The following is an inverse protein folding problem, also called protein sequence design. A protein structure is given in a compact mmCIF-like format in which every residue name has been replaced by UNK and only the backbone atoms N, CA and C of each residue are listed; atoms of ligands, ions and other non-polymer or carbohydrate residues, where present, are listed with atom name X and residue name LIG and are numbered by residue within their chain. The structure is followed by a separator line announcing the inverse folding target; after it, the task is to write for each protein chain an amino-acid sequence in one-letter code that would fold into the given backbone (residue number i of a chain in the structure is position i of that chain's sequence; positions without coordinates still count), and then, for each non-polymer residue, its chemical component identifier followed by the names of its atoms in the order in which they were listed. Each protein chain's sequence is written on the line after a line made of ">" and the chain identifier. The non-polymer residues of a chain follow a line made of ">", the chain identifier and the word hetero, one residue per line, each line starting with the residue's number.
data_IF_771012503663
#
_entry.id   IF_771012503663
#
_cell.length_a   1.000
_cell.length_b   1.000
_cell.length_c   1.000
_cell.angle_alpha   90.00
_cell.angle_beta   90.00
_cell.angle_gamma   90.00
#
_symmetry.space_group_name_H-M   'P 1'
#
loop_
_entity.id
_entity.type
_entity.pdbx_description
1 polymer ?
#
# COMPACT_ATOMS: atom_id res chain seq x y z
N UNK A 1 10.33 19.14 17.26
CA UNK A 1 9.62 18.09 16.55
C UNK A 1 11.01 17.55 15.98
N UNK A 2 11.33 16.49 15.59
CA UNK A 2 12.64 16.31 15.43
C UNK A 2 12.71 15.67 14.02
N UNK A 3 11.95 15.82 12.71
CA UNK A 3 11.50 14.92 11.75
C UNK A 3 10.52 15.50 10.66
N UNK A 4 10.80 16.93 10.41
CA UNK A 4 10.22 17.57 9.45
C UNK A 4 10.46 16.94 7.87
N UNK A 5 9.32 16.70 6.93
CA UNK A 5 9.15 16.15 5.72
C UNK A 5 9.72 14.62 5.19
N UNK A 6 9.51 14.39 6.42
CA UNK A 6 9.36 12.21 6.48
C UNK A 6 8.77 12.30 5.52
N UNK A 7 8.74 10.88 5.52
CA UNK A 7 7.78 9.50 4.93
C UNK A 7 7.40 8.95 5.89
N UNK A 8 5.92 8.80 6.60
CA UNK A 8 5.29 7.91 7.32
C UNK A 8 4.90 6.50 6.19
N UNK A 9 5.51 5.66 6.16
CA UNK A 9 5.16 4.22 5.45
C UNK A 9 4.37 3.45 6.41
N UNK A 10 2.99 3.18 6.45
CA UNK A 10 2.05 2.37 7.34
C UNK A 10 1.84 0.93 6.63
N UNK A 11 2.31 0.24 6.83
CA UNK A 11 1.92 -1.45 6.33
C UNK A 11 0.67 -2.02 7.41
N UNK A 12 0.00 -2.93 6.42
CA UNK A 12 -1.35 -3.66 6.64
C UNK A 12 -2.11 -3.00 7.59
N UNK A 13 -2.33 -1.73 7.01
CA UNK A 13 -3.26 -0.90 7.77
C UNK A 13 -4.27 -0.78 7.48
N UNK A 14 -5.26 -1.84 7.34
CA UNK A 14 -6.47 -2.28 6.88
C UNK A 14 -7.64 -2.13 8.58
N UNK A 15 -6.50 -2.19 9.50
CA UNK A 15 -7.51 -1.95 10.77
C UNK A 15 -7.50 -0.36 11.14
N UNK A 16 -6.90 0.52 10.52
CA UNK A 16 -6.28 1.60 10.49
C UNK A 16 -7.37 2.24 9.56
N UNK A 17 -7.43 1.90 8.69
CA UNK A 17 -7.88 2.89 7.19
C UNK A 17 -9.33 2.61 7.25
N UNK A 18 -9.95 1.26 7.54
CA UNK A 18 -11.73 0.70 7.06
C UNK A 18 -12.97 1.83 8.03
N UNK A 19 -13.35 1.43 6.94
CA UNK A 19 -14.74 1.99 7.99
C UNK A 19 -15.36 1.16 8.59
N UNK A 20 -15.61 1.28 9.59
CA UNK A 20 -15.93 0.37 10.86
C UNK A 20 -17.52 1.17 11.09
N UNK A 21 -18.31 1.14 10.25
CA UNK A 21 -19.83 1.54 10.35
C UNK A 21 -20.53 1.28 11.89
N UNK A 22 -20.35 -0.02 12.48
CA UNK A 22 -21.01 -1.02 13.54
C UNK A 22 -20.25 -0.59 14.47
N UNK A 23 -19.32 -0.31 14.55
CA UNK A 23 -18.53 -0.37 16.17
C UNK A 23 -18.75 1.03 16.96
N UNK A 24 -19.54 0.43 17.78
CA UNK A 24 -20.13 1.65 19.15
C UNK A 24 -18.97 2.84 19.65
N UNK A 25 -17.92 2.46 19.03
CA UNK A 25 -16.19 3.36 19.33
C UNK A 25 -15.58 3.72 17.75
N UNK A 26 -15.99 5.59 17.58
CA UNK A 26 -15.22 5.77 16.22
C UNK A 26 -14.00 5.74 16.39
N UNK A 27 -13.72 4.82 14.96
CA UNK A 27 -12.12 4.96 14.79
C UNK A 27 -10.91 6.13 14.90
N UNK A 28 -10.96 5.89 16.67
CA UNK A 28 -9.73 7.16 16.96
C UNK A 28 -8.09 6.70 15.85
N UNK A 29 -7.89 5.44 15.10
CA UNK A 29 -7.14 5.06 14.28
C UNK A 29 -7.32 6.34 12.94
N UNK A 30 -8.56 6.04 12.23
CA UNK A 30 -8.58 7.20 11.12
C UNK A 30 -8.51 8.31 11.55
N UNK A 31 -9.27 8.81 12.91
CA UNK A 31 -9.02 9.90 13.29
C UNK A 31 -7.74 10.71 13.54
N UNK A 32 -7.01 10.08 14.45
CA UNK A 32 -5.31 10.32 14.49
C UNK A 32 -4.65 10.52 12.89
N UNK A 33 -5.09 9.34 11.59
CA UNK A 33 -4.27 9.75 10.93
C UNK A 33 -4.95 10.85 9.69
N UNK A 34 -5.92 11.39 9.58
CA UNK A 34 -6.60 12.65 9.63
C UNK A 34 -6.04 13.99 9.84
N UNK A 35 -5.84 14.06 11.12
CA UNK A 35 -5.33 14.98 12.05
C UNK A 35 -3.93 14.86 11.74
N UNK A 36 -3.26 13.93 11.23
CA UNK A 36 -1.69 13.94 10.82
C UNK A 36 -1.73 14.39 9.56
N UNK A 37 -2.37 13.96 8.71
CA UNK A 37 -2.27 14.45 6.96
C UNK A 37 -2.86 15.89 6.87
N UNK A 38 -4.31 16.24 7.37
CA UNK A 38 -4.62 17.56 7.36
C UNK A 38 -4.89 18.82 8.31
N UNK A 39 -4.72 18.50 9.66
CA UNK A 39 -4.77 19.38 10.65
C UNK A 39 -3.15 20.08 10.58
N UNK A 40 -3.45 21.25 11.50
CA UNK A 40 -2.14 21.98 11.67
C UNK A 40 -0.68 21.44 12.18
N UNK A 41 -1.25 20.06 12.28
CA UNK A 41 0.33 19.24 12.45
C UNK A 41 0.89 18.63 11.17
N UNK A 42 -0.27 18.31 10.14
CA UNK A 42 0.10 18.13 8.69
C UNK A 42 0.70 19.58 8.09
N UNK A 43 0.06 20.70 8.04
CA UNK A 43 0.93 22.51 7.78
C UNK A 43 1.76 22.19 8.67
N UNK A 44 2.61 21.85 9.92
CA UNK A 44 3.26 21.99 10.40
C UNK A 44 4.61 21.12 10.05
N UNK A 45 4.76 19.56 9.67
CA UNK A 45 5.77 18.94 9.53
C UNK A 45 5.68 18.55 7.96
N UNK A 46 4.91 18.94 7.04
CA UNK A 46 5.18 18.56 5.30
C UNK A 46 5.10 17.40 5.76
N UNK A 47 4.28 15.89 6.36
CA UNK A 47 4.48 14.57 6.62
C UNK A 47 3.81 14.14 5.61
N UNK A 48 4.50 13.16 4.64
CA UNK A 48 3.60 12.22 3.27
C UNK A 48 3.76 10.82 4.01
N UNK A 49 2.59 10.35 3.70
CA UNK A 49 2.10 9.24 4.10
C UNK A 49 1.57 8.05 3.38
N UNK A 50 2.36 7.44 3.11
CA UNK A 50 2.06 6.16 2.52
C UNK A 50 1.63 4.86 3.25
N UNK A 51 0.08 4.38 2.97
CA UNK A 51 -0.17 3.01 3.41
C UNK A 51 -0.47 2.00 2.56
N UNK A 52 0.06 0.70 3.37
CA UNK A 52 -0.86 -0.47 2.77
C UNK A 52 -1.80 -1.23 3.01
N UNK A 53 -2.68 -1.83 1.77
CA UNK A 53 -3.52 -2.86 2.83
C UNK A 53 -4.11 -3.53 1.33
N UNK A 54 -4.56 -4.95 1.89
CA UNK A 54 -5.01 -5.93 1.53
C UNK A 54 -6.73 -6.00 0.92
N UNK A 55 -7.26 -5.23 1.48
CA UNK A 55 -8.75 -4.38 1.37
C UNK A 55 -9.47 -3.80 0.07
N UNK A 56 -10.64 -4.57 -0.65
CA UNK A 56 -11.04 -3.78 -0.88
C UNK A 56 -11.47 -1.90 -0.95
N UNK A 57 -11.12 -1.32 -1.93
CA UNK A 57 -11.45 0.24 -1.76
C UNK A 57 -13.16 0.68 -0.86
N UNK A 58 -13.78 -0.02 -1.35
CA UNK A 58 -15.41 0.00 -0.55
C UNK A 58 -15.21 -0.16 0.58
N UNK A 59 -14.36 -0.71 1.30
CA UNK A 59 -14.33 -0.50 3.06
C UNK A 59 -13.27 0.21 3.59
N UNK A 60 -12.65 1.60 2.63
CA UNK A 60 -12.54 1.94 3.59
C UNK A 60 -12.55 3.59 4.04
N UNK A 61 -12.78 4.44 4.73
CA UNK A 61 -13.46 5.10 4.95
C UNK A 61 -13.31 6.47 4.20
N UNK A 62 -14.57 7.20 3.77
CA UNK A 62 -14.59 7.63 2.86
C UNK A 62 -14.00 9.35 3.24
N UNK A 63 -13.35 9.59 4.14
CA UNK A 63 -13.01 10.76 4.45
C UNK A 63 -11.50 10.78 4.72
N UNK A 64 -10.75 9.85 3.76
CA UNK A 64 -9.35 9.49 4.06
C UNK A 64 -9.63 9.78 2.21
N UNK A 65 -10.44 9.40 1.14
CA UNK A 65 -10.31 9.55 -0.04
C UNK A 65 -10.70 10.62 -0.44
N UNK A 66 -11.18 11.94 0.19
CA UNK A 66 -11.38 13.22 -0.18
C UNK A 66 -10.09 13.70 -1.34
N UNK A 67 -10.42 14.92 -2.13
CA UNK A 67 -9.61 15.54 -2.64
C UNK A 67 -8.54 16.13 -1.89
N UNK A 68 -7.30 16.54 -1.90
CA UNK A 68 -6.39 16.84 -1.26
C UNK A 68 -5.96 16.00 -0.12
N UNK A 69 -6.61 14.73 0.53
CA UNK A 69 -6.19 13.97 1.39
C UNK A 69 -5.43 12.64 0.68
N UNK A 70 -6.13 12.11 -0.19
CA UNK A 70 -5.31 11.05 -1.37
C UNK A 70 -4.53 12.02 -2.52
N UNK A 71 -3.59 11.69 -2.58
CA UNK A 71 -2.97 12.02 -3.73
C UNK A 71 -2.50 11.48 -4.91
N UNK A 72 -2.51 10.09 -4.51
CA UNK A 72 -2.18 8.66 -5.20
C UNK A 72 -2.70 7.40 -4.75
N UNK A 73 -3.48 6.87 -5.65
CA UNK A 73 -3.98 5.58 -5.48
C UNK A 73 -2.94 4.53 -6.25
N UNK A 74 -2.40 3.81 -5.79
CA UNK A 74 -2.22 2.72 -6.81
C UNK A 74 -2.02 0.77 -6.51
N UNK A 75 -2.82 0.22 -7.37
CA UNK A 75 -2.99 -1.12 -7.22
C UNK A 75 -1.96 -2.05 -7.81
N UNK A 76 -1.33 -2.86 -7.04
CA UNK A 76 -0.35 -3.82 -7.12
C UNK A 76 -1.44 -4.98 -8.28
N UNK A 77 -1.07 -5.40 -8.93
CA UNK A 77 -1.63 -5.71 -10.12
C UNK A 77 -0.82 -7.13 -10.62
N UNK A 78 -1.14 -8.12 -11.62
CA UNK A 78 -0.03 -9.04 -11.90
C UNK A 78 0.59 -8.21 -13.23
N UNK A 79 2.34 -8.30 -12.36
CA UNK A 79 3.22 -8.10 -13.80
C UNK A 79 3.00 -8.65 -15.07
N UNK A 80 3.20 -7.80 -15.70
CA UNK A 80 3.06 -8.45 -17.76
C UNK A 80 4.65 -9.50 -17.78
N UNK A 81 4.20 -9.65 -18.86
CA UNK A 81 4.72 -11.05 -19.37
C UNK A 81 6.29 -10.50 -19.06
N UNK A 82 6.52 -9.25 -20.13
CA UNK A 82 7.78 -9.00 -19.97
C UNK A 82 8.83 -8.42 -18.19
N UNK A 83 7.91 -7.99 -17.74
CA UNK A 83 8.20 -7.37 -16.71
C UNK A 83 8.38 -9.20 -15.13
N UNK A 84 7.61 -10.13 -15.87
CA UNK A 84 8.14 -10.94 -15.17
C UNK A 84 9.04 -11.89 -15.52
N UNK A 85 9.40 -12.00 -16.89
CA UNK A 85 10.41 -12.34 -17.47
C UNK A 85 11.79 -11.87 -16.69
N UNK A 86 11.77 -10.42 -16.70
CA UNK A 86 12.51 -9.34 -16.36
C UNK A 86 13.26 -9.88 -15.05
N UNK A 87 11.97 -10.00 -14.26
CA UNK A 87 12.30 -10.43 -12.66
C UNK A 87 13.00 -11.95 -12.01
N UNK A 88 12.19 -12.70 -12.93
CA UNK A 88 13.03 -13.96 -13.21
C UNK A 88 14.33 -14.03 -13.38
N UNK A 89 14.71 -13.08 -14.46
CA UNK A 89 16.31 -13.14 -14.49
C UNK A 89 17.26 -12.53 -13.64
N UNK A 90 16.47 -11.25 -12.81
CA UNK A 90 17.13 -10.69 -11.86
C UNK A 90 16.98 -11.26 -10.64
N UNK A 91 16.20 -12.51 -10.37
CA UNK A 91 16.06 -13.47 -9.08
C UNK A 91 16.35 -14.58 -9.23
N UNK A 92 17.34 -14.87 -10.44
CA UNK A 92 18.21 -16.06 -10.43
C UNK A 92 16.91 -17.24 -10.69
N UNK A 93 15.80 -17.03 -11.55
CA UNK A 93 14.85 -18.21 -11.45
C UNK A 93 14.87 -18.71 -12.81
N UNK A 94 15.04 -20.43 -13.04
CA UNK A 94 14.95 -20.69 -14.62
C UNK A 94 13.83 -20.17 -14.87
N UNK A 95 13.68 -20.73 -16.53
CA UNK A 95 12.33 -20.68 -17.09
C UNK A 95 11.68 -19.60 -17.32
N UNK A 96 12.25 -18.34 -17.38
CA UNK A 96 11.75 -16.78 -17.99
C UNK A 96 10.80 -17.26 -19.42
N UNK A 97 11.66 -17.92 -20.20
CA UNK A 97 11.73 -17.89 -21.60
C UNK A 97 10.41 -18.45 -21.94
N UNK A 98 9.50 -19.22 -20.85
CA UNK A 98 7.93 -20.05 -20.64
C UNK A 98 7.24 -19.58 -20.40
N UNK A 99 7.30 -17.93 -19.97
CA UNK A 99 6.09 -17.22 -18.92
C UNK A 99 5.21 -16.97 -20.12
N UNK A 100 4.11 -16.94 -20.18
CA UNK A 100 3.28 -16.46 -21.45
C UNK A 100 2.26 -16.20 -20.72
N UNK A 101 2.07 -15.62 -19.17
CA UNK A 101 0.88 -14.87 -18.72
C UNK A 101 1.45 -13.75 -17.59
N UNK A 102 1.10 -13.10 -17.21
CA UNK A 102 0.93 -12.24 -16.47
C UNK A 102 1.13 -12.96 -15.01
N UNK A 103 2.14 -12.45 -14.23
CA UNK A 103 2.16 -13.19 -12.69
C UNK A 103 1.98 -12.36 -11.71
N UNK A 104 1.68 -12.58 -10.93
CA UNK A 104 1.77 -12.08 -8.85
C UNK A 104 3.03 -12.18 -8.31
N UNK A 105 3.25 -11.16 -7.62
CA UNK A 105 4.91 -10.93 -7.58
C UNK A 105 5.02 -11.92 -5.94
N UNK A 106 3.90 -12.23 -5.30
CA UNK A 106 4.20 -13.57 -4.48
C UNK A 106 4.32 -14.95 -5.12
N UNK A 107 3.68 -14.91 -6.56
CA UNK A 107 3.95 -16.20 -7.46
C UNK A 107 5.34 -16.39 -7.46
N UNK A 108 5.75 -15.32 -8.14
CA UNK A 108 7.02 -15.72 -8.90
C UNK A 108 8.41 -15.55 -7.00
N UNK A 109 7.71 -14.65 -6.20
CA UNK A 109 9.12 -15.03 -5.07
C UNK A 109 8.62 -16.34 -4.66
N UNK A 110 7.45 -16.92 -4.35
CA UNK A 110 7.62 -18.20 -3.72
C UNK A 110 8.66 -19.30 -4.79
N UNK A 111 8.45 -18.84 -6.27
CA UNK A 111 9.58 -19.85 -7.13
C UNK A 111 10.84 -19.74 -6.25
N UNK A 112 11.31 -18.42 -5.87
CA UNK A 112 12.69 -18.32 -5.52
C UNK A 112 12.92 -19.21 -4.75
N UNK A 113 12.24 -19.10 -3.57
CA UNK A 113 11.97 -19.89 -2.05
C UNK A 113 12.53 -21.58 -2.17
N UNK A 114 11.66 -21.86 -3.55
CA UNK A 114 12.40 -23.50 -3.93
C UNK A 114 13.25 -23.60 -4.27
N UNK A 115 14.11 -22.43 -4.76
CA UNK A 115 15.39 -22.82 -5.84
C UNK A 115 16.46 -22.68 -4.33
N UNK A 116 16.51 -21.99 -3.47
CA UNK A 116 17.54 -22.19 -2.14
C UNK A 116 17.73 -23.63 -1.59
#
# INVERSE_FOLDING_TARGET
>A
MQHPNSILIIEDSETIILDRKDALNPNQAVSNLLNLSDGLLGDAMHQQIITTFNCEMKGIDPALLREGRLIVEHKFEKLSVDNVRQLYKELGIDGAENIQEPMLLAEIYAKKSVSE
#
